data_IF_609244924349
#
_entry.id   IF_609244924349
#
_cell.length_a   1.000
_cell.length_b   1.000
_cell.length_c   1.000
_cell.angle_alpha   90.00
_cell.angle_beta   90.00
_cell.angle_gamma   90.00
#
_symmetry.space_group_name_H-M   'P 1'
#
loop_
_entity.id
_entity.type
_entity.pdbx_description
1 polymer ?
#
# COMPACT_ATOMS: atom_id res chain seq x y z
N UNK A 1 42.35 -8.26 -9.90
CA UNK A 1 41.18 -8.16 -10.21
C UNK A 1 40.22 -8.30 -8.60
N UNK A 2 40.01 -6.77 -8.68
CA UNK A 2 39.09 -6.68 -7.42
C UNK A 2 37.82 -7.16 -8.15
N UNK A 3 36.97 -7.77 -7.49
CA UNK A 3 35.85 -8.30 -7.55
C UNK A 3 34.60 -6.96 -7.21
N UNK A 4 34.46 -6.73 -8.55
CA UNK A 4 33.13 -5.53 -8.68
C UNK A 4 31.82 -6.12 -8.41
N UNK A 5 31.66 -6.69 -6.98
CA UNK A 5 30.56 -6.84 -6.75
C UNK A 5 29.24 -5.44 -6.65
N UNK A 6 28.69 -5.28 -8.17
CA UNK A 6 27.82 -4.36 -7.83
C UNK A 6 26.75 -4.68 -6.91
N UNK A 7 26.70 -3.80 -6.14
CA UNK A 7 25.41 -3.47 -5.43
C UNK A 7 24.10 -4.03 -6.16
N UNK A 8 23.37 -4.59 -5.76
CA UNK A 8 22.51 -5.04 -5.95
C UNK A 8 21.26 -3.91 -5.41
N UNK A 9 20.76 -2.89 -6.26
CA UNK A 9 20.58 -1.65 -6.58
C UNK A 9 18.92 -2.01 -6.28
N UNK A 10 18.37 -2.65 -4.50
CA UNK A 10 17.03 -2.53 -4.29
C UNK A 10 16.27 -0.92 -4.88
N UNK A 11 15.50 -1.21 -6.10
CA UNK A 11 14.96 0.02 -6.31
C UNK A 11 13.64 0.11 -5.48
N UNK A 12 13.83 0.53 -4.26
CA UNK A 12 12.74 0.85 -3.56
C UNK A 12 11.85 1.74 -3.97
N UNK A 13 10.99 1.33 -5.03
CA UNK A 13 10.15 2.58 -5.24
C UNK A 13 9.01 2.51 -4.35
N UNK A 14 9.24 3.01 -3.01
CA UNK A 14 7.65 3.36 -2.30
C UNK A 14 6.94 4.80 -3.31
N UNK A 15 5.89 4.39 -3.40
CA UNK A 15 5.17 5.41 -4.14
C UNK A 15 5.13 6.48 -3.37
N UNK A 16 5.18 8.05 -3.62
CA UNK A 16 5.01 9.28 -2.67
C UNK A 16 3.35 8.98 -2.17
N UNK A 17 3.30 8.10 -1.36
CA UNK A 17 1.76 7.82 -0.25
C UNK A 17 2.35 9.44 0.36
N UNK A 18 1.12 9.94 0.45
CA UNK A 18 0.08 10.59 1.65
C UNK A 18 0.59 10.39 2.42
N UNK A 19 0.18 11.45 3.93
CA UNK A 19 0.72 11.60 5.10
C UNK A 19 -0.63 12.46 5.34
N UNK A 20 -1.21 12.54 6.83
CA UNK A 20 -1.98 13.32 7.43
C UNK A 20 -1.75 12.96 8.96
N UNK A 21 -1.89 14.68 10.11
CA UNK A 21 -1.76 14.21 11.28
C UNK A 21 -3.31 13.52 11.97
N UNK A 22 -2.78 13.14 12.64
CA UNK A 22 -3.83 12.23 14.09
C UNK A 22 -3.28 12.00 15.18
N UNK A 23 -4.25 12.75 16.23
CA UNK A 23 -3.97 12.51 17.51
C UNK A 23 -4.17 11.65 18.06
N UNK A 24 -3.13 10.39 18.86
CA UNK A 24 -3.51 9.53 19.54
C UNK A 24 -3.70 9.03 20.61
N UNK A 25 -4.41 8.71 21.21
CA UNK A 25 -4.26 8.76 22.67
C UNK A 25 -3.34 7.54 23.41
N UNK A 26 -2.50 7.53 24.24
CA UNK A 26 -1.81 6.22 24.55
C UNK A 26 -1.51 6.64 26.06
N UNK A 27 -1.86 5.25 26.37
CA UNK A 27 -2.19 5.03 27.87
C UNK A 27 -0.51 4.41 28.29
N UNK A 28 -0.05 4.91 29.08
CA UNK A 28 1.46 4.34 29.49
C UNK A 28 1.22 3.55 31.37
N UNK A 29 1.35 2.12 31.27
CA UNK A 29 1.60 1.79 32.76
C UNK A 29 2.91 1.71 33.34
N UNK A 30 3.08 1.94 34.84
CA UNK A 30 4.47 1.81 35.33
C UNK A 30 4.99 0.39 35.25
N UNK A 31 4.00 -0.76 34.52
CA UNK A 31 4.93 -1.71 34.07
C UNK A 31 5.29 -1.60 32.54
N UNK A 32 7.09 -2.07 32.36
CA UNK A 32 7.28 -1.89 31.12
C UNK A 32 6.79 -2.29 29.57
N UNK A 33 5.53 -2.49 29.60
CA UNK A 33 4.48 -3.07 28.35
C UNK A 33 4.78 -2.16 26.77
N UNK A 34 5.15 -0.55 26.77
CA UNK A 34 5.15 -0.28 25.93
C UNK A 34 6.91 -0.01 25.72
N UNK A 35 7.43 -0.86 25.03
CA UNK A 35 8.69 -1.19 23.97
C UNK A 35 8.51 -0.21 22.55
N UNK A 36 7.84 0.58 22.54
CA UNK A 36 7.96 1.55 21.47
C UNK A 36 9.13 1.67 20.78
N UNK A 37 10.31 1.25 19.66
CA UNK A 37 11.52 1.74 19.14
C UNK A 37 11.38 2.56 18.21
N UNK A 38 11.71 3.71 18.06
CA UNK A 38 12.02 4.86 17.35
C UNK A 38 13.41 4.90 16.73
N UNK A 39 13.29 5.37 15.18
CA UNK A 39 14.36 5.81 14.51
C UNK A 39 14.92 6.38 15.03
N UNK A 40 15.74 7.84 14.13
CA UNK A 40 16.55 8.79 14.62
C UNK A 40 15.54 9.67 13.61
N UNK A 41 14.61 9.87 12.91
CA UNK A 41 13.60 10.70 12.95
C UNK A 41 12.23 10.28 13.08
N UNK A 42 12.06 9.41 14.09
CA UNK A 42 11.35 9.67 15.21
C UNK A 42 10.03 8.46 14.51
N UNK A 43 10.14 7.73 13.85
CA UNK A 43 9.37 6.77 13.21
C UNK A 43 9.44 5.44 14.00
N UNK A 44 8.54 4.92 14.09
CA UNK A 44 8.22 3.80 15.00
C UNK A 44 8.81 2.43 13.99
N UNK A 45 9.59 2.01 14.71
CA UNK A 45 10.19 0.40 13.76
C UNK A 45 9.51 -0.59 14.23
N UNK A 46 8.72 -0.30 15.25
CA UNK A 46 8.76 -1.95 16.31
C UNK A 46 7.40 -1.60 17.44
N UNK A 47 6.83 -2.22 17.67
CA UNK A 47 5.63 -1.73 18.54
C UNK A 47 5.51 -3.65 19.36
N UNK A 48 4.98 -3.53 20.62
CA UNK A 48 5.00 -4.65 21.49
C UNK A 48 3.08 -5.05 21.35
N UNK A 49 2.61 -5.44 20.19
CA UNK A 49 1.00 -5.35 19.92
C UNK A 49 0.59 -5.82 21.14
N UNK A 50 0.84 -7.02 22.15
CA UNK A 50 0.48 -7.25 23.56
C UNK A 50 0.16 -6.03 24.54
N UNK A 51 0.37 -4.83 24.23
CA UNK A 51 0.65 -3.37 24.97
C UNK A 51 -0.56 -2.73 24.87
N UNK A 52 -1.38 -2.51 25.90
CA UNK A 52 -2.41 -1.60 25.99
C UNK A 52 -2.05 -0.48 24.54
N UNK A 53 -0.86 0.35 24.90
CA UNK A 53 -0.08 1.38 24.21
C UNK A 53 -0.26 1.22 22.99
N UNK A 54 -0.15 -0.09 22.21
CA UNK A 54 0.19 -0.44 20.95
C UNK A 54 -1.57 -0.34 20.06
N UNK A 55 -2.61 0.07 20.61
CA UNK A 55 -3.57 -0.32 20.19
C UNK A 55 -3.75 0.36 19.29
N UNK A 56 -3.53 1.71 18.93
CA UNK A 56 -3.93 2.73 18.01
C UNK A 56 -2.77 3.10 17.28
N UNK A 57 -1.66 2.60 17.62
CA UNK A 57 0.00 3.04 17.08
C UNK A 57 -0.33 2.02 15.72
N UNK A 58 0.40 2.25 14.38
CA UNK A 58 0.90 1.86 13.77
C UNK A 58 2.29 2.06 13.15
N UNK A 59 3.37 0.33 12.90
CA UNK A 59 4.17 0.67 12.48
C UNK A 59 4.43 1.75 11.42
N UNK A 60 5.23 2.35 11.19
CA UNK A 60 5.89 3.52 10.48
C UNK A 60 5.03 4.95 10.51
N UNK A 61 4.08 5.07 11.80
CA UNK A 61 3.97 6.36 12.07
C UNK A 61 4.92 6.76 12.57
N UNK A 62 5.27 8.28 12.07
CA UNK A 62 6.45 8.95 12.51
C UNK A 62 5.39 10.13 13.61
N UNK A 63 5.90 9.61 15.16
CA UNK A 63 5.82 10.95 16.32
C UNK A 63 6.61 12.43 15.84
N UNK A 64 5.46 13.44 16.07
CA UNK A 64 6.10 15.04 15.84
C UNK A 64 5.71 15.51 17.54
N UNK A 65 4.47 15.33 17.92
CA UNK A 65 4.80 15.91 18.93
C UNK A 65 3.91 14.83 20.61
N UNK A 66 4.40 14.96 21.65
CA UNK A 66 3.74 14.46 22.95
C UNK A 66 3.13 15.26 24.02
N UNK A 67 1.73 15.20 23.80
CA UNK A 67 1.40 16.37 25.05
C UNK A 67 1.03 17.56 24.78
N UNK A 68 0.74 18.10 22.92
CA UNK A 68 0.93 19.05 22.30
C UNK A 68 2.56 19.98 22.34
N UNK A 69 3.84 19.11 22.84
CA UNK A 69 5.21 19.67 22.36
C UNK A 69 5.95 19.19 21.81
N UNK A 70 6.63 19.57 21.18
CA UNK A 70 7.42 18.87 20.01
C UNK A 70 8.32 17.91 20.48
N UNK A 71 8.77 16.82 19.74
CA UNK A 71 9.81 15.71 20.42
C UNK A 71 10.82 15.18 20.13
N UNK A 72 11.88 14.89 19.87
CA UNK A 72 12.74 13.97 19.08
C UNK A 72 13.22 12.96 20.48
N UNK A 73 14.14 12.52 19.63
CA UNK A 73 14.53 11.05 20.52
C UNK A 73 14.90 11.09 21.70
N UNK A 74 15.49 12.54 22.41
CA UNK A 74 16.31 12.36 23.40
C UNK A 74 15.24 12.71 24.52
N UNK A 75 14.39 14.09 24.14
CA UNK A 75 13.19 14.24 25.03
C UNK A 75 11.93 13.40 25.00
N UNK A 76 11.73 12.55 23.51
CA UNK A 76 10.70 11.51 23.69
C UNK A 76 10.30 11.10 25.10
N UNK A 77 11.25 10.20 25.55
CA UNK A 77 11.50 9.17 27.14
C UNK A 77 11.36 10.08 28.54
N UNK A 78 11.66 11.38 28.04
CA UNK A 78 11.79 12.55 29.26
C UNK A 78 10.18 13.17 28.94
N UNK A 79 9.20 13.13 28.24
CA UNK A 79 7.89 13.34 28.20
C UNK A 79 7.00 12.48 28.16
N UNK A 80 7.14 11.30 28.14
CA UNK A 80 6.09 9.84 28.52
C UNK A 80 6.11 10.18 30.42
N UNK A 81 4.51 10.57 30.27
CA UNK A 81 3.75 10.71 31.25
C UNK A 81 3.36 9.19 31.84
N UNK A 82 3.58 8.70 33.18
CA UNK A 82 2.98 7.11 33.53
C UNK A 82 1.37 7.92 33.79
N UNK A 83 0.26 7.42 32.61
CA UNK A 83 -0.95 7.61 32.88
C UNK A 83 -1.02 8.08 31.23
N UNK A 84 -2.29 8.68 31.06
CA UNK A 84 -2.63 8.91 29.72
C UNK A 84 -1.84 10.39 28.77
N UNK A 85 -1.10 9.55 27.65
CA UNK A 85 -0.21 11.09 26.72
C UNK A 85 -1.08 11.06 25.65
N UNK A 86 -0.77 11.86 25.02
CA UNK A 86 -1.86 12.63 23.12
C UNK A 86 -0.71 12.60 22.34
N UNK A 87 -0.31 11.14 21.52
CA UNK A 87 0.88 11.37 20.88
C UNK A 87 0.55 12.58 19.36
N UNK A 88 0.90 13.17 18.79
CA UNK A 88 0.49 13.70 17.09
C UNK A 88 1.63 13.29 16.09
N UNK A 89 0.95 12.28 15.14
CA UNK A 89 1.32 11.57 14.64
C UNK A 89 1.20 11.55 13.25
N UNK A 90 2.45 12.02 12.59
CA UNK A 90 2.12 11.63 10.96
C UNK A 90 1.79 9.99 10.65
N UNK A 91 0.65 9.88 9.69
CA UNK A 91 0.05 8.79 9.72
C UNK A 91 -0.33 8.59 7.82
N UNK A 92 0.18 7.45 7.19
CA UNK A 92 0.05 7.15 6.12
C UNK A 92 -1.81 7.19 5.79
N UNK A 93 -2.30 8.53 4.96
CA UNK A 93 -3.25 8.82 4.57
C UNK A 93 -4.18 7.17 4.17
N UNK A 94 -5.48 7.36 4.49
CA UNK A 94 -6.04 6.00 4.54
C UNK A 94 -5.82 4.88 5.43
N UNK A 95 -5.27 5.19 6.35
CA UNK A 95 -4.84 3.61 7.26
C UNK A 95 -5.08 4.26 8.97
N UNK A 96 -5.13 2.95 9.21
CA UNK A 96 -6.06 2.87 10.53
C UNK A 96 -5.37 1.26 11.02
N UNK A 97 -5.32 1.43 12.56
CA UNK A 97 -5.03 0.80 13.23
C UNK A 97 -5.98 -0.82 13.15
N UNK A 98 -5.62 -1.91 12.98
CA UNK A 98 -6.36 -3.16 13.18
C UNK A 98 -6.77 -3.23 14.37
N UNK A 99 -8.47 -3.62 14.60
CA UNK A 99 -8.84 -3.73 16.00
C UNK A 99 -8.76 -5.34 16.26
N UNK A 100 -8.67 -5.62 17.57
CA UNK A 100 -8.54 -6.74 17.98
C UNK A 100 -9.73 -7.89 17.69
N UNK A 101 -11.28 -7.41 17.66
CA UNK A 101 -12.49 -8.00 16.88
C UNK A 101 -12.06 -8.13 14.83
N UNK A 102 -11.55 -7.58 14.71
CA UNK A 102 -11.59 -7.39 13.08
C UNK A 102 -10.20 -8.52 12.94
N UNK A 103 -9.16 -8.88 13.74
CA UNK A 103 -8.55 -10.06 14.00
C UNK A 103 -8.84 -10.98 13.53
N UNK A 104 -9.73 -11.17 15.22
CA UNK A 104 -9.82 -11.97 15.71
C UNK A 104 -11.40 -13.09 15.03
N UNK A 105 -11.99 -12.12 14.22
CA UNK A 105 -12.94 -12.27 12.97
C UNK A 105 -12.43 -13.17 11.47
N UNK A 106 -11.59 -12.73 11.29
CA UNK A 106 -10.58 -13.17 10.02
C UNK A 106 -9.35 -14.62 10.49
N UNK A 107 -9.48 -14.69 11.55
CA UNK A 107 -9.02 -15.93 12.30
C UNK A 107 -7.28 -15.97 12.17
N UNK A 108 -6.62 -14.28 12.13
CA UNK A 108 -4.76 -14.22 11.51
C UNK A 108 -4.42 -13.79 12.89
N UNK A 109 -3.18 -14.62 13.33
CA UNK A 109 -2.35 -13.85 14.21
C UNK A 109 -1.32 -13.32 13.76
N UNK A 110 -1.04 -11.93 14.65
CA UNK A 110 0.10 -11.00 14.67
C UNK A 110 1.17 -11.78 14.42
N UNK A 111 2.12 -11.74 13.91
CA UNK A 111 3.47 -12.36 13.87
C UNK A 111 4.60 -11.61 13.76
N UNK A 112 5.32 -11.46 14.64
CA UNK A 112 6.81 -11.17 14.69
C UNK A 112 7.51 -10.63 13.68
N UNK A 113 7.66 -8.99 13.23
CA UNK A 113 8.50 -8.71 12.21
C UNK A 113 7.53 -8.54 11.09
N UNK A 114 6.24 -8.46 11.28
CA UNK A 114 5.20 -8.03 10.26
C UNK A 114 4.75 -7.30 11.38
N UNK A 115 4.26 -5.68 10.31
CA UNK A 115 3.09 -4.88 10.82
C UNK A 115 1.87 -5.40 10.00
N UNK A 116 0.66 -4.90 10.56
CA UNK A 116 -0.86 -5.02 10.44
C UNK A 116 -1.70 -3.73 10.56
N UNK A 117 -2.18 -3.28 9.32
CA UNK A 117 -3.36 -2.40 9.66
C UNK A 117 -4.48 -2.19 8.56
N UNK A 118 -5.42 -1.41 8.77
CA UNK A 118 -6.34 -1.24 7.81
C UNK A 118 -6.16 -0.61 6.56
N UNK A 119 -6.42 -0.45 5.43
CA UNK A 119 -6.65 0.56 4.20
C UNK A 119 -8.17 0.96 3.68
N UNK A 120 -8.20 1.59 4.04
CA UNK A 120 -9.80 2.50 3.44
C UNK A 120 -9.33 2.75 2.02
N UNK A 121 -9.65 2.50 0.59
CA UNK A 121 -10.48 2.67 -0.47
C UNK A 121 -11.66 3.35 -0.31
N UNK A 122 -11.59 4.34 -0.79
CA UNK A 122 -12.85 5.27 -1.16
C UNK A 122 -12.79 5.85 -2.31
N UNK A 123 -13.79 5.93 -3.03
CA UNK A 123 -14.15 6.80 -4.33
C UNK A 123 -15.41 7.98 -4.20
N UNK A 124 -14.15 9.06 -3.71
CA UNK A 124 -14.89 10.66 -2.92
C UNK A 124 -15.35 11.07 -4.67
N UNK A 125 -15.28 11.00 -5.57
CA UNK A 125 -14.59 12.01 -6.41
C UNK A 125 -15.66 11.33 -7.63
N UNK A 126 -16.06 9.77 -7.50
CA UNK A 126 -16.70 9.31 -8.99
C UNK A 126 -16.03 9.38 -10.07
N UNK A 127 -14.82 10.15 -10.20
CA UNK A 127 -14.32 10.83 -11.53
C UNK A 127 -13.34 9.82 -12.29
N UNK A 128 -13.31 9.69 -13.66
CA UNK A 128 -12.69 8.86 -14.84
C UNK A 128 -12.64 7.65 -14.75
N UNK A 129 -12.45 6.82 -15.53
CA UNK A 129 -12.37 5.35 -15.38
C UNK A 129 -10.75 4.98 -15.56
N UNK A 130 -10.00 5.67 -14.40
CA UNK A 130 -8.81 4.91 -14.14
C UNK A 130 -8.83 3.48 -13.79
N UNK A 131 -7.81 2.68 -14.62
CA UNK A 131 -7.81 1.67 -14.05
C UNK A 131 -7.78 1.44 -12.73
N UNK A 132 -8.17 0.63 -11.69
CA UNK A 132 -7.92 0.37 -10.40
C UNK A 132 -6.27 -0.28 -10.70
N UNK A 133 -5.56 -0.93 -11.43
CA UNK A 133 -4.07 -1.48 -11.61
C UNK A 133 -3.08 -1.93 -10.63
N UNK A 134 -4.08 -3.42 -10.00
CA UNK A 134 -3.66 -4.15 -8.87
C UNK A 134 -3.53 -5.39 -9.25
N UNK A 135 -2.46 -5.99 -9.26
CA UNK A 135 -2.04 -7.46 -9.80
C UNK A 135 -1.81 -8.37 -8.38
N UNK A 136 -2.95 -9.53 -7.94
CA UNK A 136 -2.42 -10.37 -7.16
C UNK A 136 -2.59 -11.54 -7.40
N UNK A 137 -1.65 -12.61 -6.17
CA UNK A 137 -1.43 -13.57 -6.67
C UNK A 137 -2.12 -14.22 -5.18
N UNK A 138 -2.97 -15.19 -5.09
CA UNK A 138 -3.85 -15.82 -4.15
C UNK A 138 -2.75 -17.26 -3.24
N UNK A 139 -2.46 -17.36 -2.59
CA UNK A 139 -2.30 -18.23 -1.71
C UNK A 139 -2.39 -18.46 -0.32
N UNK A 140 -3.25 -19.76 -0.83
CA UNK A 140 -4.33 -19.93 0.75
C UNK A 140 -5.39 -19.35 0.43
N UNK A 141 -5.38 -18.51 1.85
CA UNK A 141 -6.53 -17.60 2.19
C UNK A 141 -5.77 -16.02 2.19
N UNK A 142 -5.13 -16.05 1.51
CA UNK A 142 -4.57 -14.42 1.55
C UNK A 142 -4.10 -14.30 0.06
N UNK A 143 -3.88 -13.21 -0.09
CA UNK A 143 -3.42 -12.41 -1.60
C UNK A 143 -2.42 -11.72 -1.16
N UNK A 144 -1.56 -11.42 -2.21
CA UNK A 144 -0.46 -10.99 -1.90
C UNK A 144 0.06 -10.02 -3.32
N UNK A 145 -0.18 -8.98 -3.09
CA UNK A 145 0.33 -7.97 -4.38
C UNK A 145 1.35 -8.61 -4.75
N UNK A 146 1.55 -8.70 -6.11
CA UNK A 146 2.81 -8.74 -6.95
C UNK A 146 2.90 -7.27 -7.56
N UNK A 147 1.96 -6.60 -8.00
CA UNK A 147 2.64 -5.68 -9.29
C UNK A 147 1.44 -4.26 -9.02
N UNK A 148 1.80 -3.13 -8.29
CA UNK A 148 1.02 -1.99 -8.26
C UNK A 148 1.43 -1.21 -9.47
N UNK A 149 0.42 -0.71 -10.43
CA UNK A 149 0.40 -0.48 -11.82
C UNK A 149 0.94 1.42 -11.04
N UNK A 150 1.99 1.80 -11.83
CA UNK A 150 2.57 3.37 -12.15
C UNK A 150 0.98 4.53 -11.91
N UNK A 151 0.51 5.64 -11.31
CA UNK A 151 -0.28 6.34 -11.41
C UNK A 151 -1.58 5.44 -11.72
N UNK A 152 -2.54 4.81 -10.97
CA UNK A 152 -3.40 3.96 -10.76
C UNK A 152 -4.18 4.41 -9.48
N UNK A 153 -5.37 4.12 -9.66
CA UNK A 153 -6.02 3.76 -8.21
C UNK A 153 -5.10 2.97 -6.92
N UNK A 154 -4.78 1.99 -6.87
CA UNK A 154 -4.06 1.04 -6.07
C UNK A 154 -2.75 1.22 -5.76
N UNK A 155 -1.74 2.24 -6.76
CA UNK A 155 -0.52 3.08 -6.48
C UNK A 155 -0.86 4.10 -5.11
N UNK A 156 -1.90 4.50 -4.71
CA UNK A 156 -2.62 5.37 -3.81
C UNK A 156 -2.27 4.60 -2.68
N UNK A 157 -2.52 3.30 -2.38
CA UNK A 157 -3.52 2.48 -1.38
C UNK A 157 -2.47 1.34 -1.17
N UNK A 158 -1.78 0.29 -2.17
CA UNK A 158 -0.64 -0.59 -2.24
C UNK A 158 0.21 -0.36 -2.37
N UNK A 159 1.04 -1.57 -1.69
CA UNK A 159 2.46 -1.50 -2.14
C UNK A 159 2.49 -2.70 -2.45
N UNK A 160 3.62 -2.90 -3.65
CA UNK A 160 4.33 -4.56 -4.04
C UNK A 160 4.78 -5.47 -2.75
N UNK A 161 4.53 -6.30 -2.65
CA UNK A 161 4.70 -6.96 -1.05
C UNK A 161 3.76 -7.31 -0.15
N UNK A 162 2.74 -6.10 -0.11
CA UNK A 162 1.81 -6.28 0.36
C UNK A 162 0.99 -7.74 0.44
N UNK A 163 0.48 -8.38 1.58
CA UNK A 163 -0.32 -9.17 2.09
C UNK A 163 -1.84 -8.98 2.38
N UNK A 164 -2.91 -9.14 1.55
CA UNK A 164 -3.82 -9.08 1.81
C UNK A 164 -4.96 -9.90 2.63
N UNK A 165 -5.34 -9.79 4.01
CA UNK A 165 -5.94 -10.84 4.81
C UNK A 165 -7.24 -11.01 4.53
N UNK A 166 -8.34 -10.15 4.24
CA UNK A 166 -9.58 -9.48 4.37
C UNK A 166 -9.83 -9.03 2.82
N UNK A 167 -11.21 -8.55 3.02
CA UNK A 167 -12.10 -7.36 2.77
C UNK A 167 -13.50 -7.35 3.37
N UNK A 168 -14.09 -6.20 3.68
CA UNK A 168 -14.86 -5.90 4.37
C UNK A 168 -14.73 -6.55 5.80
N UNK A 169 -13.83 -7.20 5.97
CA UNK A 169 -13.90 -8.07 7.62
C UNK A 169 -14.19 -9.93 7.17
N UNK A 170 -14.31 -10.09 5.90
CA UNK A 170 -14.47 -11.49 5.01
C UNK A 170 -12.94 -11.76 4.94
N UNK A 171 -12.25 -12.70 5.58
CA UNK A 171 -11.53 -13.62 4.66
C UNK A 171 -11.52 -13.98 3.17
N UNK A 172 -10.51 -13.84 2.54
CA UNK A 172 -10.41 -14.01 0.98
C UNK A 172 -10.55 -15.25 0.90
N UNK A 173 -11.83 -15.54 0.10
CA UNK A 173 -12.03 -17.18 -0.13
C UNK A 173 -11.04 -17.64 -0.95
N UNK A 174 -10.90 -18.98 -0.89
CA UNK A 174 -9.87 -20.12 -1.27
C UNK A 174 -9.89 -20.52 -2.46
N UNK A 175 -11.12 -20.01 -3.09
CA UNK A 175 -11.41 -20.07 -4.88
C UNK A 175 -11.78 -18.38 -5.71
N UNK A 176 -11.33 -17.18 -5.59
CA UNK A 176 -11.56 -16.39 -6.28
C UNK A 176 -11.17 -16.20 -7.52
N UNK A 177 -12.26 -16.88 -8.46
CA UNK A 177 -11.50 -16.58 -10.21
C UNK A 177 -11.40 -14.85 -9.80
N UNK A 178 -10.50 -14.31 -10.75
CA UNK A 178 -10.14 -12.80 -10.69
C UNK A 178 -10.57 -12.00 -9.00
N UNK A 179 -9.74 -12.21 -8.35
CA UNK A 179 -9.60 -10.96 -7.34
C UNK A 179 -9.75 -9.69 -7.46
N UNK A 180 -8.25 -9.16 -8.90
CA UNK A 180 -8.89 -8.16 -9.36
C UNK A 180 -9.75 -7.42 -9.68
N UNK A 181 -10.53 -8.28 -10.68
CA UNK A 181 -11.45 -7.62 -10.73
C UNK A 181 -12.44 -7.28 -9.32
N UNK A 182 -12.79 -8.43 -8.87
CA UNK A 182 -13.02 -7.98 -7.49
C UNK A 182 -13.27 -6.87 -6.71
N UNK A 183 -11.95 -6.62 -6.57
CA UNK A 183 -11.20 -5.44 -5.63
C UNK A 183 -11.74 -3.98 -6.96
N UNK A 184 -11.79 -4.02 -8.11
CA UNK A 184 -12.20 -3.31 -9.11
C UNK A 184 -13.62 -2.96 -9.13
N UNK A 185 -14.60 -3.86 -8.93
CA UNK A 185 -15.54 -3.77 -8.69
C UNK A 185 -16.30 -3.22 -7.11
N UNK A 186 -15.65 -3.67 -6.50
CA UNK A 186 -15.94 -2.35 -5.03
C UNK A 186 -15.36 -1.34 -4.85
N UNK A 187 -14.36 -0.98 -5.91
CA UNK A 187 -13.95 0.65 -6.24
C UNK A 187 -15.03 1.49 -6.90
N UNK A 188 -15.37 0.60 -7.93
CA UNK A 188 -16.04 1.28 -8.82
C UNK A 188 -17.56 1.28 -8.55
N UNK A 189 -18.39 0.52 -7.86
CA UNK A 189 -19.78 0.26 -7.90
C UNK A 189 -19.92 0.19 -6.57
N UNK A 190 -19.50 -0.27 -5.70
CA UNK A 190 -19.55 -0.12 -4.49
C UNK A 190 -19.44 1.34 -3.27
N UNK A 191 -18.09 1.74 -4.17
CA UNK A 191 -17.48 2.98 -3.48
C UNK A 191 -16.53 3.05 -2.51
N UNK A 192 -16.20 2.24 -1.83
CA UNK A 192 -15.63 2.32 -0.37
C UNK A 192 -15.32 0.51 -0.17
N UNK A 193 -14.48 0.07 0.26
CA UNK A 193 -14.08 -1.26 0.81
C UNK A 193 -12.85 -1.46 2.02
N UNK A 194 -12.95 -1.69 3.07
CA UNK A 194 -11.36 -1.54 3.53
C UNK A 194 -10.86 -2.84 3.35
N UNK A 195 -9.80 -3.15 3.82
CA UNK A 195 -8.50 -4.55 3.28
C UNK A 195 -7.50 -4.52 4.80
N UNK A 196 -7.49 -5.38 5.12
CA UNK A 196 -6.22 -5.36 6.73
C UNK A 196 -5.49 -6.03 5.64
N UNK A 197 -4.14 -5.26 5.59
CA UNK A 197 -2.83 -5.37 5.61
C UNK A 197 -1.59 -5.95 6.31
N UNK A 198 -0.91 -7.09 5.91
CA UNK A 198 0.16 -7.38 6.54
C UNK A 198 1.64 -6.77 5.38
N UNK A 199 2.27 -6.62 6.33
CA UNK A 199 3.34 -5.87 5.23
C UNK A 199 4.74 -6.73 6.47
N UNK A 200 5.61 -7.23 6.15
CA UNK A 200 7.20 -7.05 6.53
C UNK A 200 7.92 -6.15 6.75
N UNK A 201 8.32 -6.16 8.08
CA UNK A 201 9.15 -4.48 8.47
C UNK A 201 10.47 -5.13 9.20
N UNK A 202 10.31 -6.59 9.71
CA UNK A 202 11.69 -6.74 10.50
C UNK A 202 12.74 -7.12 9.34
N UNK A 203 14.33 -6.96 9.43
CA UNK A 203 14.71 -6.91 8.19
C UNK A 203 15.51 -8.43 8.05
N UNK A 204 14.75 -9.34 8.99
CA UNK A 204 14.65 -11.27 8.93
C UNK A 204 13.50 -11.22 7.92
N UNK A 205 12.72 -11.07 8.16
CA UNK A 205 11.18 -11.32 7.86
C UNK A 205 11.25 -10.70 6.54
N UNK A 206 11.67 -9.41 6.40
CA UNK A 206 11.54 -8.80 4.98
C UNK A 206 12.65 -9.96 4.02
N UNK A 207 14.03 -10.25 4.87
CA UNK A 207 14.88 -11.54 3.77
C UNK A 207 13.47 -12.69 3.07
N UNK A 208 13.53 -12.95 3.73
CA UNK A 208 12.35 -14.56 3.87
C UNK A 208 11.39 -14.07 2.70
N UNK A 209 10.73 -13.04 3.07
CA UNK A 209 9.45 -12.27 2.24
C UNK A 209 9.81 -12.26 0.76
N UNK A 210 11.20 -11.28 0.53
CA UNK A 210 11.69 -10.94 -0.20
C UNK A 210 11.64 -12.55 -1.35
N UNK A 211 12.06 -13.18 -0.78
CA UNK A 211 12.60 -14.72 -1.50
C UNK A 211 10.96 -15.29 -2.00
N UNK A 212 10.09 -15.62 -1.32
CA UNK A 212 8.79 -15.42 -1.50
C UNK A 212 8.21 -14.93 -2.49
N UNK A 213 8.29 -13.47 -2.32
CA UNK A 213 7.58 -12.55 -3.26
C UNK A 213 8.29 -12.78 -4.72
N UNK A 214 9.47 -13.47 -4.65
CA UNK A 214 10.57 -13.28 -6.09
C UNK A 214 9.90 -14.66 -6.23
N UNK A 215 9.68 -15.53 -5.67
CA UNK A 215 8.73 -17.37 -6.32
C UNK A 215 7.87 -16.96 -6.90
N UNK A 216 6.77 -15.31 -6.68
CA UNK A 216 5.34 -15.59 -6.96
C UNK A 216 5.37 -14.87 -8.08
N UNK A 217 6.24 -13.92 -8.32
CA UNK A 217 6.78 -13.45 -9.61
C UNK A 217 6.23 -14.27 -11.05
N UNK A 218 5.53 -13.81 -11.47
CA UNK A 218 5.63 -14.87 -12.60
C UNK A 218 6.66 -14.73 -13.31
N UNK A 219 7.49 -16.17 -13.61
CA UNK A 219 8.81 -16.25 -14.82
C UNK A 219 8.05 -15.19 -15.91
N UNK A 220 8.77 -13.73 -15.81
CA UNK A 220 8.62 -12.91 -17.31
C UNK A 220 9.84 -13.81 -18.57
N UNK A 221 9.41 -15.06 -18.87
CA UNK A 221 10.08 -15.16 -19.95
C UNK A 221 9.55 -13.99 -20.73
N UNK A 222 10.85 -12.63 -20.92
CA UNK A 222 11.27 -12.03 -22.31
C UNK A 222 11.42 -12.73 -23.38
N UNK A 223 10.49 -13.24 -23.98
CA UNK A 223 10.53 -14.13 -25.21
C UNK A 223 10.37 -12.80 -25.79
N UNK A 224 11.81 -12.49 -26.45
CA UNK A 224 12.14 -11.29 -27.45
C UNK A 224 10.85 -11.60 -28.80
N UNK A 225 9.76 -10.35 -28.63
CA UNK A 225 8.77 -10.24 -29.62
C UNK A 225 9.29 -10.48 -30.67
N UNK A 226 8.62 -11.53 -32.03
CA UNK A 226 9.33 -11.75 -32.94
C UNK A 226 9.50 -10.16 -34.16
N UNK A 227 10.34 -9.97 -34.37
CA UNK A 227 10.64 -8.87 -35.37
C UNK A 227 9.56 -8.18 -35.83
N UNK A 228 8.87 -9.37 -36.89
CA UNK A 228 7.41 -9.22 -37.29
C UNK A 228 6.30 -8.76 -37.03
N UNK A 229 6.30 -9.01 -35.28
CA UNK A 229 5.60 -8.75 -34.66
C UNK A 229 5.30 -7.24 -33.58
N UNK A 230 6.64 -6.70 -33.42
CA UNK A 230 7.30 -5.90 -33.40
C UNK A 230 6.79 -4.37 -34.59
N UNK A 231 7.30 -5.07 -35.65
CA UNK A 231 6.86 -4.21 -37.01
C UNK A 231 5.38 -3.87 -37.07
N UNK A 232 4.49 -4.98 -36.68
CA UNK A 232 3.12 -4.52 -36.95
C UNK A 232 2.95 -4.21 -35.71
N UNK A 233 2.76 -4.09 -34.33
CA UNK A 233 2.35 -3.26 -33.39
C UNK A 233 3.00 -1.76 -33.78
N UNK A 234 4.35 -1.53 -34.25
CA UNK A 234 4.72 -0.16 -34.80
C UNK A 234 3.53 0.36 -36.10
N UNK A 235 3.14 -0.38 -36.57
CA UNK A 235 2.72 0.23 -37.74
C UNK A 235 0.86 0.40 -37.25
N UNK A 236 0.92 -0.11 -36.34
CA UNK A 236 -0.79 -0.32 -35.65
C UNK A 236 -1.20 0.82 -34.86
N UNK A 237 0.19 0.92 -34.08
CA UNK A 237 0.12 2.16 -33.44
C UNK A 237 0.71 3.69 -34.32
N UNK A 238 1.18 3.76 -35.38
CA UNK A 238 1.34 4.70 -36.13
C UNK A 238 0.10 4.59 -36.86
N UNK A 239 -0.54 4.13 -37.61
CA UNK A 239 -1.81 4.21 -38.20
C UNK A 239 -3.01 4.43 -37.40
N UNK A 240 -3.09 3.59 -35.66
CA UNK A 240 -4.05 4.61 -34.82
C UNK A 240 -3.92 5.84 -34.34
N UNK A 241 -3.27 6.63 -34.43
CA UNK A 241 -2.53 7.91 -33.67
C UNK A 241 -2.65 8.62 -35.49
N UNK A 242 -2.83 8.06 -36.51
CA UNK A 242 -3.34 8.94 -37.54
C UNK A 242 -4.68 9.09 -37.91
N UNK A 243 -5.04 8.05 -37.36
CA UNK A 243 -6.61 7.57 -37.95
C UNK A 243 -7.38 8.93 -36.93
N UNK A 244 -6.97 8.99 -35.81
CA UNK A 244 -7.44 9.36 -34.44
C UNK A 244 -7.65 10.96 -35.00
N UNK A 245 -6.15 11.38 -35.47
CA UNK A 245 -5.56 12.69 -35.70
C UNK A 245 -6.27 13.08 -36.54
N UNK A 246 -6.79 12.26 -37.97
CA UNK A 246 -7.47 13.08 -38.56
C UNK A 246 -9.19 12.87 -38.03
N UNK A 247 -9.79 12.21 -37.27
CA UNK A 247 -11.05 12.03 -37.30
C UNK A 247 -11.47 13.48 -35.91
N UNK A 248 -10.48 13.68 -35.07
CA UNK A 248 -10.01 15.16 -34.42
C UNK A 248 -10.46 16.32 -35.47
N UNK A 249 -9.82 16.19 -36.36
CA UNK A 249 -9.73 17.18 -37.39
C UNK A 249 -10.73 17.42 -38.08
N UNK A 250 -11.38 16.41 -38.55
CA UNK A 250 -12.76 16.54 -38.80
C UNK A 250 -13.97 16.90 -38.38
N UNK A 251 -13.65 17.22 -37.03
CA UNK A 251 -14.96 17.77 -36.24
C UNK A 251 -14.55 19.06 -36.15
N UNK A 252 -13.37 19.51 -35.93
CA UNK A 252 -13.29 20.90 -36.05
C UNK A 252 -13.38 21.72 -37.39
N UNK A 253 -13.74 20.73 -39.02
CA UNK A 253 -14.22 21.58 -39.91
C UNK A 253 -15.51 21.63 -39.91
N UNK A 254 -16.56 20.71 -39.18
CA UNK A 254 -17.88 20.76 -39.41
C UNK A 254 -18.48 22.20 -38.89
N UNK A 255 -17.84 22.70 -37.53
CA UNK A 255 -18.60 24.09 -37.03
C UNK A 255 -18.23 25.04 -37.88
N UNK A 256 -17.22 25.39 -38.57
CA UNK A 256 -17.56 26.78 -39.37
C UNK A 256 -18.48 26.78 -40.61
N UNK A 257 -18.82 25.56 -41.12
CA UNK A 257 -20.39 25.36 -41.92
C UNK A 257 -21.48 25.76 -41.59
N UNK A 258 -21.93 25.93 -40.26
CA UNK A 258 -23.30 26.21 -39.82
C UNK A 258 -24.07 27.79 -39.13
N UNK A 259 -22.89 28.84 -40.07
CA UNK A 259 -22.98 30.14 -40.10
C UNK A 259 -23.53 30.81 -41.19
N UNK A 260 -24.24 30.51 -41.84
CA UNK A 260 -24.44 31.32 -43.17
C UNK A 260 -26.20 31.27 -43.14
#
# INVERSE_FOLDING_TARGET
MQDDRKDSNFVVLQPKIAHHHVDVDVTFNNNNDAKIYLNQDMFILSLNYESVTAKNLIIGDQIIKVNNETVNQKTFLKKLKVGENVFQVLRRLNTSPITQDRLSKIRAQRMNGFTYFIITCENSERTTPEPFGLSVKQIKNKAHVIRVDDNTIASKYFCPGDCLLDVDGHSIPYEPQDLEFHYSELYFRVGKFTVVVERAVAPETLIVYNILFNLLLPFEHDVPMGEDATVIGRVSVRLRYRYLGRIRKQRLCIEEFSKK
#
